data_IF_573399756932
#
_entry.id   IF_573399756932
#
_cell.length_a   1.000
_cell.length_b   1.000
_cell.length_c   1.000
_cell.angle_alpha   90.00
_cell.angle_beta   90.00
_cell.angle_gamma   90.00
#
_symmetry.space_group_name_H-M   'P 1'
#
loop_
_entity.id
_entity.type
_entity.pdbx_description
1 polymer ?
#
# COMPACT_ATOMS: atom_id res chain seq x y z
N UNK A 1 -29.87 -8.81 2.21
CA UNK A 1 -29.61 -7.19 1.94
C UNK A 1 -28.00 -7.10 0.67
N UNK A 2 -28.84 -6.81 -0.81
CA UNK A 2 -27.89 -6.71 -1.16
C UNK A 2 -27.45 -5.20 -1.41
N UNK A 3 -25.90 -4.60 -1.52
CA UNK A 3 -25.87 -3.72 -1.65
C UNK A 3 -25.89 -2.84 -3.04
N UNK A 4 -26.40 -1.34 -2.29
CA UNK A 4 -26.99 -0.23 -3.90
C UNK A 4 -28.42 -0.03 -3.50
N UNK A 5 -29.44 -0.85 -2.71
CA UNK A 5 -30.36 -0.02 -3.18
C UNK A 5 -30.97 1.02 -1.47
N UNK A 6 -31.49 1.79 -2.27
CA UNK A 6 -31.39 3.31 -1.38
C UNK A 6 -32.63 3.39 -0.37
N UNK A 7 -33.60 1.84 -0.40
CA UNK A 7 -34.81 1.43 0.08
C UNK A 7 -33.99 1.23 1.49
N UNK A 8 -34.59 2.05 2.95
CA UNK A 8 -34.44 1.30 4.00
C UNK A 8 -35.41 0.28 4.18
N UNK A 9 -35.14 -1.10 4.17
CA UNK A 9 -35.80 -2.32 4.94
C UNK A 9 -35.75 -2.29 6.39
N UNK A 10 -36.45 -2.68 6.92
CA UNK A 10 -36.64 -2.95 8.76
C UNK A 10 -36.15 -4.67 8.39
N UNK A 11 -34.86 -4.70 9.11
CA UNK A 11 -34.51 -6.52 9.09
C UNK A 11 -34.86 -7.00 10.91
N UNK A 12 -35.56 -7.77 11.02
CA UNK A 12 -35.62 -8.50 12.51
C UNK A 12 -34.58 -9.61 12.71
N UNK A 13 -33.75 -9.22 13.56
CA UNK A 13 -32.55 -9.68 13.93
C UNK A 13 -32.95 -10.52 15.00
N UNK A 14 -32.44 -11.74 15.69
CA UNK A 14 -32.02 -12.81 17.18
C UNK A 14 -30.66 -11.73 17.70
N UNK A 15 -31.47 -11.46 19.01
CA UNK A 15 -30.91 -11.13 19.96
C UNK A 15 -30.00 -11.87 20.25
N UNK A 16 -28.42 -11.97 19.81
CA UNK A 16 -27.11 -12.74 20.74
C UNK A 16 -26.70 -12.14 21.91
N UNK A 17 -26.71 -13.17 23.05
CA UNK A 17 -25.82 -12.51 24.08
C UNK A 17 -24.16 -12.37 24.01
N UNK A 18 -23.71 -11.64 24.71
CA UNK A 18 -22.03 -11.81 24.69
C UNK A 18 -21.64 -12.76 25.40
N UNK A 19 -22.43 -13.58 25.68
CA UNK A 19 -22.44 -15.31 26.51
C UNK A 19 -21.74 -16.33 25.43
N UNK A 20 -23.09 -15.99 24.27
CA UNK A 20 -22.98 -17.22 23.30
C UNK A 20 -21.99 -16.81 22.53
N UNK A 21 -21.46 -16.04 21.95
CA UNK A 21 -20.80 -15.42 20.95
C UNK A 21 -20.01 -15.72 21.84
N UNK A 22 -19.37 -15.54 22.79
CA UNK A 22 -17.87 -16.58 23.50
C UNK A 22 -18.11 -18.34 23.40
N UNK A 23 -18.84 -18.60 23.72
CA UNK A 23 -19.50 -19.89 23.51
C UNK A 23 -18.69 -20.72 22.36
N UNK A 24 -19.52 -19.78 21.39
CA UNK A 24 -19.41 -20.33 19.47
C UNK A 24 -17.76 -20.33 19.45
N UNK A 25 -17.34 -18.72 19.57
CA UNK A 25 -15.73 -18.30 18.95
C UNK A 25 -14.78 -19.53 20.29
N UNK A 26 -14.80 -19.90 21.50
CA UNK A 26 -14.16 -20.88 21.75
C UNK A 26 -14.40 -22.18 21.59
N UNK A 27 -15.53 -22.81 20.97
CA UNK A 27 -15.81 -23.76 20.07
C UNK A 27 -15.10 -23.69 18.52
N UNK A 28 -15.19 -23.17 18.29
CA UNK A 28 -14.67 -22.88 16.51
C UNK A 28 -12.91 -22.74 16.90
N UNK A 29 -12.02 -22.48 17.97
CA UNK A 29 -10.67 -22.60 18.38
C UNK A 29 -10.13 -23.42 18.70
N UNK A 30 -11.37 -25.03 19.02
CA UNK A 30 -10.63 -26.43 19.47
C UNK A 30 -10.83 -26.82 18.19
N UNK A 31 -11.93 -26.26 17.12
CA UNK A 31 -11.92 -27.43 16.12
C UNK A 31 -10.83 -27.08 14.89
N UNK A 32 -10.39 -25.59 14.74
CA UNK A 32 -9.79 -24.81 13.75
C UNK A 32 -8.66 -24.16 13.93
N UNK A 33 -7.77 -24.53 13.18
CA UNK A 33 -6.17 -23.46 13.51
C UNK A 33 -6.71 -22.48 12.78
N UNK A 34 -6.54 -21.37 13.48
CA UNK A 34 -6.95 -19.81 12.54
C UNK A 34 -6.10 -19.57 11.41
N UNK A 35 -6.73 -19.94 10.31
CA UNK A 35 -6.48 -19.16 8.74
C UNK A 35 -6.79 -17.90 8.64
N UNK A 36 -6.14 -17.25 8.70
CA UNK A 36 -5.47 -15.25 8.26
C UNK A 36 -4.71 -15.76 7.16
N UNK A 37 -5.67 -14.93 6.15
CA UNK A 37 -5.24 -14.96 4.99
C UNK A 37 -4.35 -13.46 5.23
N UNK A 38 -3.30 -13.45 4.13
CA UNK A 38 -1.74 -13.14 4.65
C UNK A 38 -2.62 -11.31 4.49
N UNK A 39 -2.98 -11.33 3.33
CA UNK A 39 -3.33 -10.00 3.01
C UNK A 39 -3.95 -9.20 4.07
N UNK A 40 -4.90 -9.87 4.79
CA UNK A 40 -5.60 -9.12 5.78
C UNK A 40 -4.97 -9.33 7.59
N UNK A 41 -3.32 -10.11 7.94
CA UNK A 41 -2.43 -9.65 8.43
C UNK A 41 -1.40 -8.48 8.38
N UNK A 42 -1.18 -8.27 7.04
CA UNK A 42 -0.42 -7.40 6.31
C UNK A 42 -0.84 -5.98 6.87
N UNK A 43 -2.17 -6.14 6.44
CA UNK A 43 -3.41 -4.78 7.17
C UNK A 43 -3.26 -3.93 8.83
N UNK A 44 -2.73 -4.90 9.27
CA UNK A 44 -2.57 -4.21 10.85
C UNK A 44 -1.33 -3.81 11.46
N UNK A 45 -0.49 -3.61 10.59
CA UNK A 45 0.75 -2.97 10.98
C UNK A 45 1.25 -1.65 10.62
N UNK A 46 0.32 -1.03 9.34
CA UNK A 46 0.04 0.54 8.69
C UNK A 46 -1.85 0.63 8.57
N UNK A 47 -1.90 1.97 9.07
CA UNK A 47 -3.21 2.42 8.23
C UNK A 47 -3.35 2.07 6.65
N UNK A 48 -4.41 1.31 6.72
CA UNK A 48 -4.99 1.10 5.23
C UNK A 48 -5.69 2.38 4.22
N UNK A 49 -4.06 2.30 3.33
CA UNK A 49 -4.82 2.88 1.98
C UNK A 49 -5.11 1.19 1.58
N UNK A 50 -6.33 1.15 0.37
CA UNK A 50 -6.37 0.31 -0.17
C UNK A 50 -5.72 -0.38 -1.28
N UNK A 51 -5.78 -1.59 -1.41
CA UNK A 51 -5.63 -2.42 -2.18
C UNK A 51 -6.39 -3.17 -3.31
N UNK A 52 -6.21 -3.05 -4.29
CA UNK A 52 -6.73 -3.47 -5.36
C UNK A 52 -6.71 -4.83 -5.73
N UNK A 53 -7.47 -5.17 -6.52
CA UNK A 53 -7.56 -6.85 -6.51
C UNK A 53 -6.64 -6.86 -7.86
N UNK A 54 -5.51 -7.53 -8.01
CA UNK A 54 -4.73 -7.79 -9.04
C UNK A 54 -3.44 -8.31 -8.66
N UNK A 55 -3.26 -10.04 -9.32
CA UNK A 55 -1.97 -10.45 -8.83
C UNK A 55 -0.85 -9.84 -9.89
N UNK A 56 0.38 -10.33 -9.86
CA UNK A 56 1.19 -9.96 -10.31
C UNK A 56 2.47 -10.08 -9.66
N UNK A 57 3.54 -10.07 -9.35
CA UNK A 57 5.13 -9.57 -9.09
C UNK A 57 4.67 -8.32 -9.41
N UNK A 58 4.90 -7.42 -8.36
CA UNK A 58 4.85 -5.71 -8.46
C UNK A 58 6.08 -5.11 -9.68
N UNK A 59 5.56 -5.37 -10.80
CA UNK A 59 6.21 -4.89 -11.29
C UNK A 59 6.43 -3.06 -11.45
N UNK A 60 7.73 -2.39 -11.33
CA UNK A 60 8.09 -0.99 -10.84
C UNK A 60 7.18 -0.47 -12.18
N UNK A 61 6.59 0.40 -11.42
CA UNK A 61 5.82 1.32 -12.59
C UNK A 61 7.11 1.89 -13.28
N UNK A 62 5.95 2.27 -15.02
CA UNK A 62 7.34 2.73 -15.86
C UNK A 62 7.94 4.14 -15.19
N UNK A 63 6.95 4.83 -14.53
CA UNK A 63 6.77 6.37 -14.41
C UNK A 63 7.97 6.35 -12.89
N UNK A 64 8.28 4.96 -12.52
CA UNK A 64 8.82 5.05 -11.11
C UNK A 64 10.11 5.69 -10.67
N UNK A 65 11.06 5.80 -11.87
CA UNK A 65 12.38 6.33 -11.73
C UNK A 65 12.57 7.61 -11.83
N UNK A 66 11.64 8.13 -12.66
CA UNK A 66 10.96 9.81 -13.30
C UNK A 66 10.41 10.37 -12.23
N UNK A 67 9.32 9.59 -11.47
CA UNK A 67 8.69 10.05 -9.92
C UNK A 67 9.54 9.88 -8.84
N UNK A 68 10.49 9.07 -8.76
CA UNK A 68 12.14 9.18 -8.17
C UNK A 68 12.82 10.73 -7.69
N UNK A 69 13.34 10.80 -8.83
CA UNK A 69 14.08 12.20 -9.49
C UNK A 69 13.28 13.30 -9.09
N UNK A 70 12.19 13.46 -9.38
CA UNK A 70 11.04 14.69 -9.14
C UNK A 70 11.11 14.72 -7.90
N UNK A 71 10.83 13.72 -7.41
CA UNK A 71 10.65 13.79 -5.66
C UNK A 71 12.00 14.24 -5.02
N UNK A 72 13.39 13.93 -5.35
CA UNK A 72 14.27 14.83 -5.00
C UNK A 72 15.01 15.56 -5.42
N UNK A 73 14.53 16.30 -6.25
CA UNK A 73 14.78 17.23 -6.89
C UNK A 73 13.85 18.37 -5.85
N UNK A 74 12.76 17.74 -5.62
CA UNK A 74 11.86 18.53 -4.91
C UNK A 74 12.07 18.97 -3.36
N UNK A 75 12.72 17.78 -2.85
CA UNK A 75 12.81 18.05 -1.61
C UNK A 75 11.70 17.39 -0.94
N UNK A 76 10.29 17.08 -1.17
CA UNK A 76 9.06 16.92 -0.51
C UNK A 76 8.44 15.23 -1.17
N UNK A 77 7.96 14.85 -0.41
CA UNK A 77 7.77 13.44 -0.83
C UNK A 77 6.14 13.10 -0.58
N UNK A 78 5.40 14.41 -1.46
CA UNK A 78 4.13 14.14 -1.35
C UNK A 78 3.66 13.96 -2.50
N UNK A 79 2.26 13.31 -2.88
CA UNK A 79 0.91 12.64 -3.68
C UNK A 79 0.62 13.23 -4.51
N UNK A 80 0.47 14.81 -4.09
CA UNK A 80 0.31 15.72 -4.85
C UNK A 80 1.35 16.44 -5.62
N UNK A 81 2.56 16.53 -5.25
CA UNK A 81 3.58 16.61 -6.30
C UNK A 81 3.67 16.15 -7.63
N UNK A 82 3.45 14.46 -7.60
CA UNK A 82 3.74 13.39 -8.42
C UNK A 82 2.55 13.96 -9.56
N UNK A 83 1.05 14.39 -8.89
CA UNK A 83 0.31 14.59 -9.82
C UNK A 83 0.15 15.37 -10.66
N UNK A 84 0.76 16.61 -10.28
CA UNK A 84 0.91 17.83 -10.74
C UNK A 84 2.34 17.83 -12.11
N UNK A 85 3.21 17.13 -11.49
CA UNK A 85 4.49 17.16 -12.55
C UNK A 85 4.14 16.08 -13.20
N UNK A 86 3.30 15.22 -13.17
CA UNK A 86 3.73 13.70 -14.08
C UNK A 86 2.32 13.42 -14.54
N UNK A 87 1.08 14.39 -14.24
CA UNK A 87 -0.22 14.54 -14.93
C UNK A 87 -0.97 13.11 -14.54
N UNK A 88 -0.49 12.40 -13.35
CA UNK A 88 -0.98 11.13 -13.17
C UNK A 88 -2.14 11.16 -12.45
N UNK A 89 -2.60 10.11 -12.23
CA UNK A 89 -3.80 10.50 -11.17
C UNK A 89 -3.69 10.06 -9.34
N UNK A 90 -4.12 10.14 -8.93
CA UNK A 90 -4.41 9.56 -7.37
C UNK A 90 -3.78 8.60 -6.97
N UNK A 91 -4.61 7.56 -7.40
CA UNK A 91 -4.33 5.86 -7.50
C UNK A 91 -2.84 5.76 -7.71
N UNK A 92 -2.65 5.94 -8.89
CA UNK A 92 -0.69 5.68 -9.44
C UNK A 92 -0.02 6.59 -8.25
N UNK A 93 0.22 7.93 -8.10
CA UNK A 93 0.94 8.78 -7.44
C UNK A 93 1.13 8.20 -6.00
N UNK A 94 -0.27 7.59 -5.49
CA UNK A 94 -0.14 7.27 -4.18
C UNK A 94 0.58 5.87 -4.30
N UNK A 95 0.08 4.75 -5.43
CA UNK A 95 1.54 3.64 -5.21
C UNK A 95 2.90 4.14 -5.70
N UNK A 96 2.94 4.63 -6.50
CA UNK A 96 4.32 5.40 -6.64
C UNK A 96 4.89 5.76 -5.55
N UNK A 97 4.22 6.49 -4.62
CA UNK A 97 4.91 6.47 -2.96
C UNK A 97 5.36 6.31 -2.38
N UNK A 98 4.28 4.82 -2.18
CA UNK A 98 4.32 3.61 -1.86
C UNK A 98 5.22 2.38 -1.75
N UNK A 99 5.47 2.44 -2.82
CA UNK A 99 6.27 1.97 -3.74
C UNK A 99 8.12 2.49 -3.55
N UNK A 100 7.92 3.72 -3.59
CA UNK A 100 9.31 4.83 -3.01
C UNK A 100 9.62 4.32 -1.57
N UNK A 101 8.34 4.39 -0.52
CA UNK A 101 8.75 3.84 0.60
C UNK A 101 9.59 2.68 1.18
N UNK A 102 8.97 1.73 0.63
CA UNK A 102 9.40 0.11 0.36
C UNK A 102 10.93 -0.07 -0.54
N UNK A 103 11.03 0.60 -1.23
CA UNK A 103 12.40 1.16 -1.68
C UNK A 103 13.16 1.82 -0.31
N UNK A 104 13.20 2.43 0.68
CA UNK A 104 13.69 3.27 1.15
C UNK A 104 14.35 4.37 1.09
N UNK A 105 13.53 5.00 -0.10
CA UNK A 105 13.72 6.33 -0.63
C UNK A 105 13.01 7.24 -0.02
N UNK A 106 11.60 7.27 0.72
CA UNK A 106 10.85 7.49 1.13
C UNK A 106 10.60 7.04 2.76
N UNK A 107 10.91 8.12 3.64
CA UNK A 107 10.82 7.93 5.41
C UNK A 107 9.04 7.88 5.47
N UNK A 108 8.74 7.73 6.45
CA UNK A 108 7.79 6.76 7.34
C UNK A 108 6.81 7.89 7.21
N UNK A 109 5.57 7.79 7.25
CA UNK A 109 4.43 8.99 6.81
C UNK A 109 4.02 9.21 7.86
N UNK A 110 4.18 10.52 8.41
CA UNK A 110 3.64 11.69 9.12
C UNK A 110 2.29 11.96 9.06
N UNK A 111 1.56 11.54 8.75
CA UNK A 111 0.05 11.58 8.80
C UNK A 111 -0.64 13.07 7.38
N UNK A 112 -1.05 13.94 7.85
CA UNK A 112 -1.09 14.66 6.98
C UNK A 112 0.32 15.62 5.81
N UNK A 113 1.64 15.15 6.18
CA UNK A 113 2.36 15.84 6.07
C UNK A 113 2.81 14.91 5.09
N UNK A 114 3.85 15.87 3.84
CA UNK A 114 4.40 15.49 3.06
C UNK A 114 5.75 14.33 3.55
N UNK A 115 6.40 13.67 3.17
CA UNK A 115 7.05 12.41 3.59
C UNK A 115 8.59 12.83 3.70
N UNK A 116 9.64 12.85 4.11
CA UNK A 116 10.92 12.85 4.21
C UNK A 116 11.64 12.67 2.86
N UNK A 117 12.81 12.73 2.47
CA UNK A 117 13.25 12.05 1.46
C UNK A 117 14.74 11.76 2.14
N UNK A 118 15.37 10.20 1.94
CA UNK A 118 15.99 9.93 2.83
C UNK A 118 17.30 9.77 1.51
N UNK A 119 17.26 9.68 0.55
CA UNK A 119 18.65 9.58 -0.32
C UNK A 119 18.67 11.00 -1.17
N UNK A 120 19.85 11.13 -1.46
CA UNK A 120 20.61 12.38 -2.17
C UNK A 120 20.25 11.93 -3.97
N UNK A 121 20.33 12.73 -4.44
CA UNK A 121 20.49 12.64 -6.47
C UNK A 121 21.83 11.60 -6.71
N UNK A 122 22.99 12.21 -6.33
CA UNK A 122 24.11 11.42 -6.25
C UNK A 122 24.23 10.09 -5.87
N UNK A 123 23.62 9.40 -4.39
CA UNK A 123 23.43 8.45 -3.91
C UNK A 123 21.79 7.79 -5.25
N UNK A 124 21.01 7.80 -5.58
CA UNK A 124 19.89 7.50 -6.49
C UNK A 124 20.97 7.30 -7.55
N UNK A 125 21.71 7.86 -8.56
CA UNK A 125 22.59 7.76 -9.95
C UNK A 125 23.28 6.62 -9.34
N UNK A 126 23.96 6.27 -8.20
CA UNK A 126 24.70 5.27 -8.04
C UNK A 126 24.40 3.96 -7.99
N UNK A 127 23.20 3.93 -7.22
CA UNK A 127 21.97 3.27 -6.96
C UNK A 127 21.40 2.09 -8.63
N UNK A 128 21.70 3.24 -9.53
CA UNK A 128 21.35 3.36 -10.91
C UNK A 128 22.30 2.36 -11.88
N UNK A 129 23.76 3.16 -11.67
CA UNK A 129 24.90 2.29 -12.30
C UNK A 129 25.51 0.77 -11.89
N UNK A 130 24.59 0.75 -10.51
CA UNK A 130 25.03 -0.47 -9.86
C UNK A 130 24.09 -1.37 -10.42
N UNK A 131 22.57 -1.29 -11.08
CA UNK A 131 21.66 -1.69 -11.58
C UNK A 131 22.09 -2.17 -12.81
N UNK A 132 22.87 -1.39 -13.25
CA UNK A 132 22.74 -1.58 -15.08
C UNK A 132 24.34 -2.45 -15.15
N UNK A 133 25.47 -2.20 -14.18
CA UNK A 133 26.15 -3.00 -14.40
C UNK A 133 26.38 -4.60 -13.53
N UNK A 134 25.13 -5.23 -12.95
CA UNK A 134 24.48 -6.35 -12.43
C UNK A 134 24.21 -7.33 -13.99
N UNK A 135 24.13 -6.47 -14.91
CA UNK A 135 23.67 -7.52 -15.64
C UNK A 135 24.56 -7.79 -16.57
N UNK A 136 25.58 -9.01 -16.74
CA UNK A 136 25.97 -9.32 -17.71
C UNK A 136 26.02 -10.41 -18.53
N UNK A 137 24.28 -11.13 -18.70
CA UNK A 137 23.86 -12.08 -19.04
C UNK A 137 22.91 -11.92 -20.39
N UNK A 138 23.01 -10.67 -20.91
CA UNK A 138 22.87 -10.49 -22.16
C UNK A 138 23.09 -10.44 -23.52
N UNK A 139 23.89 -11.64 -24.08
CA UNK A 139 24.91 -11.66 -24.91
C UNK A 139 23.49 -13.07 -25.77
#
# INVERSE_FOLDING_TARGET
ISPGTTTANRSQGTFVSPKEIRGVVKHLKEIAAPNFERSLVTIKLGGGGAVDAGGGVQERDDLFDDAVRIMIESGRGSVSLLQRRMGIGYGRASRLVDQMAVAGIVGEHKGSVAREILISLEDWDAMQHLEDEEDPDLE
#
